data_IF_994002098679
#
_entry.id   IF_994002098679
#
_cell.length_a   1.000
_cell.length_b   1.000
_cell.length_c   1.000
_cell.angle_alpha   90.00
_cell.angle_beta   90.00
_cell.angle_gamma   90.00
#
_symmetry.space_group_name_H-M   'P 1'
#
loop_
_entity.id
_entity.type
_entity.pdbx_description
1 polymer ?
#
# COMPACT_ATOMS: atom_id res chain seq x y z
N UNK A 1 -10.65 23.65 -1.80
CA UNK A 1 -11.25 23.08 -1.36
C UNK A 1 -10.32 22.27 -0.52
N UNK A 2 -9.80 22.35 1.08
CA UNK A 2 -9.08 21.65 1.81
C UNK A 2 -9.83 20.20 1.60
N UNK A 3 -8.75 19.00 1.33
CA UNK A 3 -9.25 17.80 1.29
C UNK A 3 -10.01 17.28 3.01
N UNK A 4 -10.70 16.53 3.22
CA UNK A 4 -11.32 16.18 4.55
C UNK A 4 -10.49 15.28 5.09
N UNK A 5 -9.39 15.85 5.78
CA UNK A 5 -8.71 14.96 6.81
C UNK A 5 -8.74 14.28 7.94
N UNK A 6 -10.38 14.23 8.72
CA UNK A 6 -10.81 14.83 9.46
C UNK A 6 -10.61 12.77 10.06
N UNK A 7 -9.47 12.78 10.81
CA UNK A 7 -9.31 11.67 11.52
C UNK A 7 -9.30 12.61 12.47
N UNK A 8 -10.16 11.41 13.09
CA UNK A 8 -10.11 11.87 14.95
C UNK A 8 -9.06 11.92 15.90
N UNK A 9 -9.21 12.61 16.65
CA UNK A 9 -7.93 12.61 17.52
C UNK A 9 -7.38 11.34 18.08
N UNK A 10 -8.37 10.64 18.22
CA UNK A 10 -8.14 8.86 18.85
C UNK A 10 -7.33 8.18 17.73
N UNK A 11 -8.01 8.33 16.07
CA UNK A 11 -7.46 8.04 15.30
C UNK A 11 -5.98 8.15 15.04
N UNK A 12 -6.03 9.64 14.56
CA UNK A 12 -4.56 9.88 14.83
C UNK A 12 -3.18 9.21 16.33
N UNK A 13 -3.93 9.83 17.31
CA UNK A 13 -2.98 8.82 18.59
C UNK A 13 -2.77 7.29 18.12
N UNK A 14 -4.08 6.49 17.44
CA UNK A 14 -3.75 5.53 17.18
C UNK A 14 -2.71 4.82 15.73
N UNK A 15 -2.72 5.40 15.26
CA UNK A 15 -1.97 5.66 13.77
C UNK A 15 -0.27 5.68 14.70
N UNK A 16 -0.12 6.59 15.32
CA UNK A 16 1.16 7.24 15.76
C UNK A 16 2.07 6.56 16.77
N UNK A 17 0.68 5.49 17.44
CA UNK A 17 1.16 4.86 18.53
C UNK A 17 1.39 3.12 17.23
N UNK A 18 0.65 3.17 16.41
CA UNK A 18 1.10 1.88 15.80
C UNK A 18 2.03 2.37 14.94
N UNK A 19 2.52 3.29 14.46
CA UNK A 19 4.09 3.55 13.67
C UNK A 19 5.10 3.22 14.65
N UNK A 20 4.96 3.73 16.06
CA UNK A 20 6.15 4.19 16.71
C UNK A 20 6.67 2.83 17.46
N UNK A 21 5.60 1.79 17.99
CA UNK A 21 5.25 0.55 18.42
C UNK A 21 4.89 -0.88 18.10
N UNK A 22 3.89 -0.27 17.42
CA UNK A 22 2.68 -1.98 17.63
C UNK A 22 3.49 -2.48 16.53
N UNK A 23 3.96 -1.49 14.86
CA UNK A 23 4.48 -2.22 13.65
C UNK A 23 5.96 -2.70 14.26
N UNK A 24 6.67 -3.23 15.17
CA UNK A 24 7.48 -3.73 15.74
C UNK A 24 7.12 -4.83 16.43
N UNK A 25 6.06 -5.13 17.02
CA UNK A 25 5.63 -6.42 17.59
C UNK A 25 5.69 -7.49 16.91
N UNK A 26 6.16 -8.50 16.85
CA UNK A 26 6.66 -9.55 16.28
C UNK A 26 5.36 -10.65 16.24
N UNK A 27 3.95 -10.16 15.49
CA UNK A 27 2.98 -10.59 15.61
C UNK A 27 1.70 -10.10 14.52
N UNK A 28 1.95 -11.08 13.56
CA UNK A 28 1.03 -10.24 12.60
C UNK A 28 -0.63 -10.21 12.97
N UNK A 29 -1.30 -11.27 13.61
CA UNK A 29 -2.46 -10.88 14.02
C UNK A 29 -2.70 -9.62 14.86
N UNK A 30 -1.38 -9.35 15.76
CA UNK A 30 -1.48 -7.88 16.82
C UNK A 30 -1.31 -6.82 16.13
N UNK A 31 -0.28 -6.40 14.94
CA UNK A 31 -1.02 -5.43 14.17
C UNK A 31 -1.73 -5.35 13.53
N UNK A 32 -2.47 -6.66 12.96
CA UNK A 32 -3.87 -6.10 12.03
C UNK A 32 -5.06 -5.92 12.88
N UNK A 33 -5.39 -6.12 14.32
CA UNK A 33 -6.18 -6.51 15.20
C UNK A 33 -5.91 -4.85 15.65
N UNK A 34 -5.11 -4.35 15.81
CA UNK A 34 -4.51 -3.35 16.26
C UNK A 34 -5.14 -2.41 14.90
N UNK A 35 -4.66 -2.24 14.05
CA UNK A 35 -4.85 -1.50 12.98
C UNK A 35 -6.76 -1.37 12.49
N UNK A 36 -7.23 -2.70 12.86
CA UNK A 36 -8.72 -2.69 12.40
C UNK A 36 -9.37 -2.31 13.31
N UNK A 37 -9.14 -1.71 15.05
CA UNK A 37 -9.54 -1.80 15.54
C UNK A 37 -9.42 0.33 15.49
N UNK A 38 -8.39 0.79 14.90
CA UNK A 38 -8.27 1.59 14.40
C UNK A 38 -8.94 2.40 13.07
N UNK A 39 -9.59 1.40 12.64
CA UNK A 39 -10.62 2.02 11.34
C UNK A 39 -10.13 1.04 10.18
N UNK A 40 -8.59 0.54 9.95
CA UNK A 40 -8.43 -0.25 8.80
C UNK A 40 -9.65 -1.48 8.40
N UNK A 41 -9.88 -1.87 7.30
CA UNK A 41 -10.52 -3.00 6.23
C UNK A 41 -9.41 -3.72 6.26
N UNK A 42 -9.54 -4.77 7.43
CA UNK A 42 -8.15 -5.97 6.45
C UNK A 42 -8.94 -6.99 6.26
N UNK A 43 -8.71 -7.68 5.49
CA UNK A 43 -9.27 -8.99 5.30
C UNK A 43 -8.65 -10.47 5.91
N UNK A 44 -8.83 -11.62 5.48
CA UNK A 44 -8.14 -12.84 6.15
C UNK A 44 -6.73 -13.42 5.58
N UNK A 45 -6.06 -14.02 6.41
CA UNK A 45 -4.80 -14.39 6.07
C UNK A 45 -3.85 -13.59 5.04
N UNK A 46 -4.04 -12.25 6.01
CA UNK A 46 -3.11 -11.45 5.19
C UNK A 46 -1.66 -11.43 6.19
N UNK A 47 -0.73 -11.10 5.92
CA UNK A 47 0.79 -10.96 6.04
C UNK A 47 1.03 -9.30 6.19
N UNK A 48 1.42 -8.46 7.77
CA UNK A 48 1.53 -7.77 7.36
C UNK A 48 3.19 -7.46 8.18
N UNK A 49 4.23 -7.38 7.09
CA UNK A 49 5.42 -7.38 8.02
C UNK A 49 5.99 -6.25 9.34
N UNK A 50 6.67 -6.24 9.89
CA UNK A 50 7.53 -5.45 10.96
C UNK A 50 8.14 -3.99 10.37
N UNK A 51 7.67 -3.00 10.80
CA UNK A 51 8.38 -1.67 10.68
C UNK A 51 7.68 -0.98 9.17
N UNK A 52 6.32 -1.45 9.19
CA UNK A 52 5.53 -1.33 8.04
C UNK A 52 4.62 0.68 8.78
N UNK A 53 4.68 1.18 7.52
CA UNK A 53 3.80 2.40 8.53
C UNK A 53 2.89 3.02 7.82
N UNK A 54 1.53 3.19 8.69
CA UNK A 54 0.54 3.45 8.15
C UNK A 54 -0.02 4.52 8.16
N UNK A 55 -0.35 5.83 7.44
CA UNK A 55 -1.05 7.29 7.22
C UNK A 55 -2.51 6.71 6.85
N UNK A 56 -2.69 7.60 7.49
CA UNK A 56 -4.90 7.29 7.45
C UNK A 56 -4.89 6.22 7.64
N UNK A 57 -5.18 5.95 8.29
CA UNK A 57 -5.34 4.01 8.94
C UNK A 57 -6.76 3.92 8.70
N UNK A 58 -8.02 4.76 8.44
CA UNK A 58 -9.41 4.55 8.16
C UNK A 58 -9.64 4.77 7.34
N UNK A 59 -8.79 5.30 6.14
CA UNK A 59 -8.81 4.96 4.48
C UNK A 59 -7.88 3.56 4.15
N UNK A 60 -7.47 2.82 4.94
CA UNK A 60 -6.79 1.54 4.24
C UNK A 60 -7.76 0.35 4.32
N UNK A 61 -7.80 -0.42 2.81
CA UNK A 61 -8.61 -1.57 2.64
C UNK A 61 -7.59 -2.18 2.33
N UNK A 62 -7.45 -3.50 2.92
CA UNK A 62 -6.46 -4.37 2.63
C UNK A 62 -7.22 -6.05 2.54
N UNK A 63 -7.62 -6.86 0.92
CA UNK A 63 -8.27 -7.57 0.93
C UNK A 63 -7.90 -9.30 1.46
N UNK A 64 -7.89 -10.36 1.13
CA UNK A 64 -7.85 -11.61 1.64
C UNK A 64 -6.65 -12.22 1.29
N UNK A 65 -5.65 -12.60 1.79
CA UNK A 65 -4.31 -13.37 0.98
C UNK A 65 -3.41 -12.37 0.89
N UNK A 66 -3.54 -10.70 1.15
CA UNK A 66 -2.43 -10.14 0.69
C UNK A 66 -1.26 -9.59 1.46
N UNK A 67 -0.38 -9.81 0.83
CA UNK A 67 1.04 -10.04 1.81
C UNK A 67 2.06 -8.59 1.74
N UNK A 68 2.28 -7.75 2.58
CA UNK A 68 3.13 -6.71 2.87
C UNK A 68 4.45 -6.97 3.33
N UNK A 69 5.66 -6.86 2.91
CA UNK A 69 6.65 -6.76 3.34
C UNK A 69 7.22 -6.12 4.26
N UNK A 70 8.34 -5.83 4.71
CA UNK A 70 8.84 -5.24 6.03
C UNK A 70 9.52 -3.64 5.70
N UNK A 71 9.11 -2.62 6.36
CA UNK A 71 9.63 -1.34 6.12
C UNK A 71 8.74 -0.70 4.91
N UNK A 72 7.26 -0.87 4.91
CA UNK A 72 6.36 -0.34 3.83
C UNK A 72 6.01 0.78 4.16
N UNK A 73 6.11 2.04 3.59
CA UNK A 73 4.64 2.83 3.70
C UNK A 73 3.03 2.67 2.54
N UNK A 74 2.57 2.91 3.72
CA UNK A 74 1.11 2.73 3.47
C UNK A 74 0.34 3.89 3.53
N UNK A 75 -0.11 4.81 2.66
CA UNK A 75 0.00 6.49 2.83
C UNK A 75 -1.60 6.12 2.47
N UNK A 76 -2.89 6.28 3.30
CA UNK A 76 -4.08 5.90 2.68
C UNK A 76 -5.02 7.26 2.65
N UNK A 77 -3.78 8.52 3.05
CA UNK A 77 -5.00 9.54 3.60
C UNK A 77 -5.64 10.06 2.60
N UNK A 78 -5.42 9.72 1.07
CA UNK A 78 -6.08 9.63 -0.24
C UNK A 78 -7.06 8.63 -0.42
N UNK A 79 -6.82 7.51 0.03
CA UNK A 79 -7.75 5.99 0.05
C UNK A 79 -6.84 5.12 -0.34
N UNK A 80 -6.26 4.05 0.23
CA UNK A 80 -5.59 2.62 -0.40
C UNK A 80 -5.70 1.45 -0.24
N UNK A 81 -6.35 1.11 -1.38
CA UNK A 81 -7.12 -0.05 -1.57
C UNK A 81 -5.99 -1.45 -2.31
N UNK A 82 -6.22 -2.23 -1.55
CA UNK A 82 -4.93 -3.66 -2.09
C UNK A 82 -5.75 -4.87 -2.01
N UNK A 83 -6.20 -5.34 -3.47
CA UNK A 83 -7.32 -6.34 -3.43
C UNK A 83 -6.54 -7.57 -3.22
N UNK A 84 -7.40 -8.30 -3.19
CA UNK A 84 -6.94 -10.01 -2.75
C UNK A 84 -5.61 -10.64 -3.52
N UNK A 85 -4.87 -11.28 -2.94
CA UNK A 85 -3.55 -11.39 -3.30
C UNK A 85 -2.69 -11.12 -3.83
N UNK A 86 -2.79 -10.06 -3.55
CA UNK A 86 -1.79 -8.81 -4.24
C UNK A 86 -0.46 -9.14 -2.91
N UNK A 87 0.53 -8.59 -3.49
CA UNK A 87 2.05 -9.00 -3.02
C UNK A 87 2.72 -7.51 -2.81
N UNK A 88 2.78 -7.17 -1.73
CA UNK A 88 3.91 -5.66 -1.83
C UNK A 88 4.96 -5.80 -1.05
N UNK A 89 6.05 -5.95 -1.62
CA UNK A 89 7.53 -6.53 -1.21
C UNK A 89 7.79 -5.20 -0.52
N UNK A 90 9.32 -6.05 0.37
CA UNK A 90 9.68 -4.96 1.51
C UNK A 90 10.50 -3.71 0.65
N UNK A 91 10.49 -2.64 1.68
CA UNK A 91 10.25 -0.58 1.61
C UNK A 91 9.89 -0.25 0.20
N UNK A 92 8.55 -0.85 0.00
CA UNK A 92 7.98 0.01 -0.72
C UNK A 92 7.16 0.90 -0.38
N UNK A 93 6.85 2.33 -1.10
CA UNK A 93 6.16 3.64 -0.85
C UNK A 93 5.13 3.53 -1.64
N UNK A 94 4.02 3.73 -0.95
CA UNK A 94 3.06 4.09 -1.93
C UNK A 94 2.15 5.04 -1.16
N UNK A 95 1.86 6.41 -1.78
CA UNK A 95 1.89 7.63 -1.96
C UNK A 95 0.65 8.26 -2.67
N UNK A 96 -0.06 9.28 -1.79
CA UNK A 96 -1.71 8.82 -1.87
C UNK A 96 -1.43 10.69 -1.48
N UNK A 97 -0.63 11.56 -1.57
CA UNK A 97 -0.84 12.71 -1.30
C UNK A 97 0.83 13.68 -1.86
N UNK A 98 0.24 14.46 -2.64
CA UNK A 98 1.31 15.52 -3.62
C UNK A 98 0.94 16.93 -3.00
N UNK A 99 2.00 17.87 -3.40
CA UNK A 99 1.57 18.97 -3.35
C UNK A 99 1.66 19.74 -5.05
N UNK A 100 1.30 20.87 -5.30
CA UNK A 100 0.94 21.36 -6.51
C UNK A 100 1.92 22.68 -6.23
N UNK A 101 3.37 22.15 -7.04
CA UNK A 101 4.38 22.78 -7.09
C UNK A 101 4.59 24.40 -7.51
N UNK A 102 3.46 24.83 -8.33
CA UNK A 102 3.15 25.77 -9.16
C UNK A 102 2.08 26.75 -8.75
N UNK A 103 1.03 25.92 -7.51
CA UNK A 103 0.35 26.92 -6.46
C UNK A 103 0.90 27.76 -5.51
N UNK A 104 0.62 28.87 -5.45
CA UNK A 104 0.77 30.32 -4.78
C UNK A 104 0.66 29.26 -3.11
N UNK A 105 -0.05 28.46 -2.74
CA UNK A 105 -0.48 28.32 -1.46
C UNK A 105 0.38 26.88 -1.44
N UNK A 106 0.91 26.43 -2.25
CA UNK A 106 1.73 25.35 -2.41
C UNK A 106 0.31 24.19 -1.39
N UNK A 107 -0.24 24.13 -2.08
CA UNK A 107 -1.52 23.54 -1.57
C UNK A 107 -1.54 21.68 -1.43
N UNK A 108 -1.95 20.92 -0.76
CA UNK A 108 -2.13 19.46 -0.83
C UNK A 108 -3.18 19.06 -1.83
N UNK A 109 -2.92 17.94 -3.03
CA UNK A 109 -3.90 17.51 -3.40
C UNK A 109 -3.52 15.94 -3.19
N UNK A 110 -4.42 15.62 -2.86
CA UNK A 110 -4.84 13.58 -2.74
C UNK A 110 -5.43 12.93 -3.90
N UNK A 111 -5.26 11.71 -4.16
CA UNK A 111 -6.14 11.04 -5.07
C UNK A 111 -5.55 9.51 -4.38
N UNK A 112 -6.66 8.40 -4.54
CA UNK A 112 -6.43 7.49 -4.42
C UNK A 112 -5.38 6.45 -5.19
N UNK A 113 -5.02 5.71 -4.16
CA UNK A 113 -4.23 4.30 -5.25
C UNK A 113 -4.90 2.92 -4.90
N UNK A 114 -4.89 2.01 -5.75
CA UNK A 114 -5.26 1.13 -6.11
C UNK A 114 -4.65 -0.36 -6.67
N UNK A 115 -4.28 -1.09 -6.05
CA UNK A 115 -3.59 -2.45 -6.33
C UNK A 115 -4.46 -3.63 -6.27
N UNK A 116 -4.41 -3.78 -7.80
CA UNK A 116 -5.75 -4.64 -7.99
C UNK A 116 -5.01 -6.55 -7.46
N UNK A 117 -6.35 -7.21 -7.63
CA UNK A 117 -5.64 -8.62 -7.07
C UNK A 117 -4.92 -9.32 -8.13
N UNK A 118 -4.25 -10.07 -7.28
CA UNK A 118 -2.65 -10.88 -7.63
C UNK A 118 -1.73 -9.78 -8.22
N UNK A 119 -1.53 -8.25 -7.92
CA UNK A 119 -0.56 -7.58 -8.40
C UNK A 119 0.41 -7.66 -7.74
N UNK A 120 2.20 -7.35 -8.33
CA UNK A 120 2.75 -7.67 -7.59
C UNK A 120 4.20 -6.07 -7.53
N UNK A 121 3.88 -5.69 -6.43
CA UNK A 121 4.97 -4.60 -6.26
C UNK A 121 6.35 -5.09 -5.69
N UNK A 122 7.06 -4.96 -6.61
CA UNK A 122 8.67 -5.27 -5.69
C UNK A 122 9.14 -3.87 -5.31
N UNK A 123 10.77 -4.93 -4.41
CA UNK A 123 10.74 -4.16 -3.37
C UNK A 123 11.44 -2.59 -3.87
N UNK A 124 11.43 -2.17 -2.76
CA UNK A 124 11.57 -0.27 -3.22
C UNK A 124 11.12 0.20 -4.69
N UNK A 125 9.73 -0.31 -5.21
CA UNK A 125 8.90 0.47 -5.74
C UNK A 125 8.37 1.45 -5.15
N UNK A 126 8.22 2.82 -5.66
CA UNK A 126 7.21 3.63 -5.01
C UNK A 126 6.20 3.68 -6.22
N UNK A 127 4.72 3.91 -5.82
CA UNK A 127 3.41 4.25 -6.30
C UNK A 127 3.01 5.76 -5.75
N UNK A 128 2.60 6.58 -6.99
CA UNK A 128 2.22 7.72 -6.45
C UNK A 128 0.58 7.93 -6.30
N UNK A 129 0.42 9.39 -6.24
CA UNK A 129 -1.06 9.19 -6.03
C UNK A 129 -1.60 8.72 -7.62
N UNK A 130 -3.12 8.19 -7.41
CA UNK A 130 -4.33 8.28 -8.60
C UNK A 130 -3.88 7.63 -9.45
N UNK A 131 -2.94 7.02 -9.16
CA UNK A 131 -2.23 4.98 -9.62
C UNK A 131 -3.07 4.14 -9.58
N UNK A 132 -3.68 2.95 -10.49
CA UNK A 132 -4.28 2.21 -10.56
C UNK A 132 -3.07 1.05 -10.93
N UNK A 133 -2.31 0.13 -10.03
CA UNK A 133 -2.04 -1.08 -10.71
C UNK A 133 -2.75 -2.16 -10.62
N UNK A 134 -3.02 -2.76 -12.16
CA UNK A 134 -3.62 -3.46 -12.96
C UNK A 134 -3.67 -4.92 -12.13
N UNK A 135 -4.71 -5.31 -12.57
CA UNK A 135 -4.76 -7.33 -12.48
C UNK A 135 -3.37 -7.76 -12.48
N UNK A 136 -3.36 -8.59 -11.42
CA UNK A 136 -1.78 -9.61 -12.39
C UNK A 136 -0.42 -8.76 -12.67
N UNK A 137 -0.54 -7.03 -12.58
CA UNK A 137 0.54 -6.92 -12.88
C UNK A 137 1.51 -6.68 -12.48
N UNK A 138 3.09 -6.36 -12.46
CA UNK A 138 4.40 -6.69 -11.83
C UNK A 138 4.81 -5.29 -11.66
N UNK A 139 4.97 -4.48 -11.16
CA UNK A 139 6.17 -3.23 -11.06
C UNK A 139 7.48 -4.02 -10.58
N UNK A 140 8.50 -3.83 -11.34
CA UNK A 140 9.79 -4.12 -10.89
C UNK A 140 10.20 -3.09 -10.06
N UNK A 141 11.41 -3.88 -9.21
CA UNK A 141 12.25 -3.21 -7.98
C UNK A 141 13.09 -2.01 -8.75
N UNK A 142 12.86 -0.94 -7.31
CA UNK A 142 13.58 0.49 -7.48
C UNK A 142 12.64 1.36 -8.49
N UNK A 143 11.12 1.04 -9.03
CA UNK A 143 10.61 1.54 -10.21
C UNK A 143 9.97 2.55 -9.50
N UNK A 144 9.30 3.74 -10.64
CA UNK A 144 8.90 4.83 -9.69
C UNK A 144 7.44 4.61 -10.67
N UNK A 145 6.50 4.28 -10.02
CA UNK A 145 4.82 4.53 -10.83
C UNK A 145 3.55 5.89 -10.57
N UNK A 146 4.08 6.12 -11.55
CA UNK A 146 3.18 7.69 -11.87
C UNK A 146 2.16 7.35 -12.98
N UNK A 147 1.98 6.72 -13.63
CA UNK A 147 0.34 6.72 -14.30
C UNK A 147 0.20 4.68 -14.58
N UNK A 148 -1.65 4.78 -14.27
CA UNK A 148 -1.88 3.35 -14.37
C UNK A 148 -1.01 2.30 -15.04
N UNK A 149 -0.82 1.53 -14.42
CA UNK A 149 -0.51 -0.29 -14.92
C UNK A 149 -1.50 -0.90 -15.46
N UNK A 150 -1.45 -1.61 -16.47
CA UNK A 150 -2.04 -2.54 -17.58
C UNK A 150 -2.42 -3.48 -16.67
N UNK A 151 -3.26 -4.31 -16.88
CA UNK A 151 -4.02 -5.54 -16.57
C UNK A 151 -2.17 -6.31 -17.18
N UNK A 152 -1.70 -6.99 -16.47
CA UNK A 152 -0.73 -8.20 -16.58
C UNK A 152 0.47 -7.64 -17.61
N UNK A 153 0.07 -6.64 -17.00
CA UNK A 153 1.88 -5.71 -17.64
C UNK A 153 3.06 -5.85 -16.29
N UNK A 154 3.97 -5.57 -17.16
CA UNK A 154 5.27 -5.74 -16.40
C UNK A 154 5.76 -4.63 -16.69
N UNK A 155 5.99 -3.92 -15.74
CA UNK A 155 6.33 -2.27 -15.60
C UNK A 155 7.93 -2.02 -14.92
N UNK A 156 8.93 -1.32 -15.44
CA UNK A 156 9.88 -1.07 -14.50
C UNK A 156 10.41 0.20 -15.00
N UNK A 157 11.53 0.90 -13.95
CA UNK A 157 12.34 2.00 -14.05
C UNK A 157 11.89 3.06 -13.54
N UNK A 158 12.41 4.41 -13.38
CA UNK A 158 12.26 5.47 -13.02
C UNK A 158 11.67 6.47 -14.07
N UNK A 159 10.93 7.43 -14.83
CA UNK A 159 9.76 6.77 -14.16
C UNK A 159 9.62 5.00 -15.21
N UNK A 160 8.55 4.54 -14.38
CA UNK A 160 8.81 3.12 -14.87
C UNK A 160 7.59 3.30 -16.27
N UNK A 161 8.34 2.19 -17.26
CA UNK A 161 7.93 1.90 -18.53
C UNK A 161 7.38 0.06 -18.74
N UNK A 162 6.20 -0.08 -19.66
CA UNK A 162 6.21 -1.35 -19.81
C UNK A 162 7.33 -2.01 -20.60
N UNK A 163 7.53 -3.41 -20.00
CA UNK A 163 8.57 -4.10 -20.92
C UNK A 163 8.35 -5.27 -21.00
N UNK A 164 6.88 -5.71 -20.73
CA UNK A 164 6.49 -7.11 -21.32
C UNK A 164 4.67 -6.95 -20.94
N UNK A 165 4.42 -8.28 -20.76
CA UNK A 165 3.14 -9.11 -20.46
C UNK A 165 3.70 -9.97 -19.35
N UNK A 166 3.04 -10.06 -18.38
CA UNK A 166 2.76 -11.17 -17.22
C UNK A 166 2.27 -12.85 -18.18
N UNK A 167 2.80 -13.31 -18.02
CA UNK A 167 2.44 -14.89 -18.23
C UNK A 167 2.01 -15.88 -17.42
N UNK A 168 0.65 -15.86 -16.85
CA UNK A 168 -0.05 -16.13 -15.95
C UNK A 168 -1.53 -16.61 -15.42
N UNK A 169 -1.80 -17.57 -15.08
CA UNK A 169 -3.50 -17.92 -14.60
C UNK A 169 -4.09 -17.46 -13.53
N UNK A 170 -3.19 -16.76 -12.74
CA UNK A 170 -3.22 -16.43 -11.46
C UNK A 170 -4.32 -16.83 -10.25
N UNK A 171 -3.78 -18.33 -10.62
CA UNK A 171 -4.33 -19.15 -9.42
C UNK A 171 -3.94 -19.92 -8.21
N UNK A 172 -2.66 -18.93 -8.13
CA UNK A 172 -2.02 -18.97 -6.59
C UNK A 172 -2.68 -17.84 -5.56
N UNK A 173 -2.75 -18.23 -4.44
CA UNK A 173 -2.90 -18.26 -3.19
C UNK A 173 -1.92 -17.68 -2.27
N UNK A 174 -1.11 -16.70 -2.45
CA UNK A 174 0.07 -16.30 -1.44
C UNK A 174 0.03 -16.33 -0.05
N UNK A 175 0.54 -17.42 0.34
CA UNK A 175 0.60 -17.86 2.38
C UNK A 175 2.15 -17.25 2.61
N UNK A 176 2.39 -16.25 2.94
CA UNK A 176 3.63 -15.49 3.23
C UNK A 176 3.40 -15.14 4.96
N UNK A 177 3.23 -15.96 5.90
CA UNK A 177 2.89 -15.60 7.52
C UNK A 177 4.29 -16.15 7.64
N UNK A 178 5.34 -15.53 8.19
CA UNK A 178 6.36 -16.34 8.63
C UNK A 178 6.54 -16.02 10.23
N UNK A 179 6.50 -16.74 11.39
CA UNK A 179 6.60 -16.50 12.60
C UNK A 179 7.65 -15.54 13.10
N UNK A 180 7.15 -14.51 13.84
CA UNK A 180 8.36 -13.67 14.39
C UNK A 180 8.61 -12.71 13.80
N UNK A 181 8.03 -12.47 12.73
CA UNK A 181 7.91 -11.07 11.55
C UNK A 181 7.47 -10.07 11.40
#
# INVERSE_FOLDING_TARGET
MTPDYHTTRSQRLGESFFNYAVTHVPSHNFRQWYLRRFGATIGRDVGIMMGTHVLGVHRLVVGDGVSIGSNVVLDARGGLTIDTSAVIASDVYIVTAKHVVDSPDFEVVIAPVHVKHHAWVASRATVLQGVTVGVGAVVGACSLVNKDVDDMAIVAGTPARTLGKRESNLSYYPKFRPVLY
#
